data_IF_450617349665
#
_entry.id   IF_450617349665
#
_cell.length_a   1.000
_cell.length_b   1.000
_cell.length_c   1.000
_cell.angle_alpha   90.00
_cell.angle_beta   90.00
_cell.angle_gamma   90.00
#
_symmetry.space_group_name_H-M   'P 1'
#
loop_
_entity.id
_entity.type
_entity.pdbx_description
1 polymer ?
#
# COMPACT_ATOMS: atom_id res chain seq x y z
N UNK A 1 -12.92 -22.22 -2.52
CA UNK A 1 -13.25 -22.44 -1.30
C UNK A 1 -12.26 -23.28 -0.60
N UNK A 2 -11.57 -22.86 0.63
CA UNK A 2 -10.80 -23.85 1.31
C UNK A 2 -10.61 -25.55 1.01
N UNK A 3 -9.31 -25.67 0.63
CA UNK A 3 -8.60 -27.23 1.17
C UNK A 3 -8.56 -27.80 2.12
N UNK A 4 -8.60 -26.81 3.48
CA UNK A 4 -8.50 -27.22 4.93
C UNK A 4 -9.40 -27.55 5.49
N UNK A 5 -9.78 -28.94 6.46
CA UNK A 5 -10.74 -29.07 7.34
C UNK A 5 -11.19 -28.10 7.94
N UNK A 6 -10.50 -26.97 8.78
CA UNK A 6 -11.06 -25.95 9.22
C UNK A 6 -11.78 -24.50 8.27
N UNK A 7 -11.83 -24.67 7.19
CA UNK A 7 -12.36 -24.11 6.03
C UNK A 7 -13.45 -24.50 5.73
N UNK A 8 -13.40 -25.64 5.38
CA UNK A 8 -14.69 -26.59 5.20
C UNK A 8 -16.37 -26.52 6.46
N UNK A 9 -16.09 -26.52 7.78
CA UNK A 9 -16.73 -26.32 8.85
C UNK A 9 -17.08 -24.73 9.17
N UNK A 10 -16.54 -24.00 8.49
CA UNK A 10 -17.25 -22.17 8.68
C UNK A 10 -18.24 -22.15 7.66
N UNK A 11 -18.84 -23.80 7.09
CA UNK A 11 -19.90 -23.79 6.31
C UNK A 11 -20.11 -23.29 4.62
N UNK A 12 -20.83 -23.27 3.96
CA UNK A 12 -21.45 -22.89 2.31
C UNK A 12 -21.04 -21.68 2.36
N UNK A 13 -20.93 -21.65 1.09
CA UNK A 13 -21.08 -19.90 0.46
C UNK A 13 -22.21 -19.38 1.03
N UNK A 14 -22.43 -18.20 1.01
CA UNK A 14 -23.83 -17.38 2.19
C UNK A 14 -23.49 -17.39 3.11
N UNK A 15 -23.42 -18.39 4.13
CA UNK A 15 -22.84 -18.89 5.57
C UNK A 15 -22.78 -16.82 5.94
N UNK A 16 -22.28 -16.95 7.66
CA UNK A 16 -22.35 -15.40 7.82
C UNK A 16 -20.76 -15.67 8.11
N UNK A 17 -19.96 -16.66 8.39
CA UNK A 17 -18.56 -16.53 8.06
C UNK A 17 -18.03 -16.19 6.90
N UNK A 18 -18.84 -16.85 5.86
CA UNK A 18 -18.33 -16.35 4.56
C UNK A 18 -18.69 -15.07 4.56
N UNK A 19 -19.79 -14.45 5.02
CA UNK A 19 -19.46 -13.32 4.53
C UNK A 19 -18.90 -12.34 5.25
N UNK A 20 -18.59 -12.76 6.30
CA UNK A 20 -17.45 -12.00 7.38
C UNK A 20 -15.88 -11.69 6.41
N UNK A 21 -15.58 -12.97 5.76
CA UNK A 21 -14.63 -13.52 5.12
C UNK A 21 -14.45 -12.65 4.09
N UNK A 22 -15.68 -12.46 3.06
CA UNK A 22 -15.84 -11.32 1.88
C UNK A 22 -15.71 -9.86 2.18
N UNK A 23 -15.98 -9.26 3.74
CA UNK A 23 -16.32 -8.03 4.05
C UNK A 23 -14.22 -8.03 4.49
N UNK A 24 -13.31 -8.99 4.93
CA UNK A 24 -12.02 -8.95 4.87
C UNK A 24 -11.51 -8.41 3.49
N UNK A 25 -11.67 -9.75 2.73
CA UNK A 25 -11.16 -9.62 1.67
C UNK A 25 -11.29 -8.23 0.65
N UNK A 26 -12.53 -7.60 0.63
CA UNK A 26 -13.17 -6.12 0.26
C UNK A 26 -12.68 -5.22 1.13
N UNK A 27 -11.83 -5.19 1.85
CA UNK A 27 -11.17 -3.91 2.91
C UNK A 27 -9.64 -4.41 2.17
N UNK A 28 -9.52 -5.92 2.24
CA UNK A 28 -7.95 -6.26 1.71
C UNK A 28 -7.65 -5.73 0.53
N UNK A 29 -8.62 -5.93 -0.64
CA UNK A 29 -8.03 -5.57 -1.87
C UNK A 29 -7.33 -4.13 -2.43
N UNK A 30 -7.78 -3.15 -1.86
CA UNK A 30 -7.59 -1.63 -2.24
C UNK A 30 -5.81 -1.99 -1.24
N UNK A 31 -5.54 -2.32 -0.46
CA UNK A 31 -4.74 -2.32 0.25
C UNK A 31 -3.23 -3.03 0.08
N UNK A 32 -3.72 -4.54 -0.20
CA UNK A 32 -2.69 -5.65 -0.98
C UNK A 32 -2.53 -5.37 -2.40
N UNK A 33 -3.66 -4.59 -2.96
CA UNK A 33 -2.87 -4.58 -4.62
C UNK A 33 -2.97 -3.61 -5.12
N UNK A 34 -3.56 -2.41 -4.63
CA UNK A 34 -3.21 -1.11 -5.03
C UNK A 34 -1.91 -0.32 -3.99
N UNK A 35 -2.55 0.04 -2.68
CA UNK A 35 -1.54 1.02 -1.67
C UNK A 35 -0.07 0.07 -1.33
N UNK A 36 -0.21 -1.08 -1.18
CA UNK A 36 0.27 -1.72 -0.70
C UNK A 36 1.78 -2.09 -1.37
N UNK A 37 1.65 -2.21 -2.94
CA UNK A 37 2.48 -2.70 -4.36
C UNK A 37 2.72 -0.96 -4.62
N UNK A 38 2.06 -0.08 -4.83
CA UNK A 38 2.38 1.26 -4.98
C UNK A 38 3.71 2.24 -3.57
N UNK A 39 3.39 1.77 -2.67
CA UNK A 39 4.88 2.52 -1.79
C UNK A 39 6.16 1.91 -1.74
N UNK A 40 6.44 0.69 -2.35
CA UNK A 40 7.61 0.33 -2.87
C UNK A 40 7.83 1.64 -3.99
N UNK A 41 7.48 1.57 -4.84
CA UNK A 41 7.43 2.57 -5.90
C UNK A 41 7.43 3.79 -5.51
N UNK A 42 6.87 4.60 -4.31
CA UNK A 42 6.63 5.79 -4.30
C UNK A 42 8.77 6.05 -3.64
N UNK A 43 9.02 4.85 -2.62
CA UNK A 43 10.08 5.27 -2.14
C UNK A 43 11.21 5.64 -2.86
N UNK A 44 11.02 4.20 -3.74
CA UNK A 44 12.65 4.25 -5.08
C UNK A 44 12.30 5.67 -5.53
N UNK A 45 10.82 6.00 -6.44
CA UNK A 45 10.78 6.88 -7.20
C UNK A 45 11.28 8.36 -6.06
N UNK A 46 10.75 8.54 -5.46
CA UNK A 46 11.61 10.01 -4.44
C UNK A 46 12.86 9.74 -4.52
N UNK A 47 13.20 8.69 -3.87
CA UNK A 47 15.24 8.54 -3.78
C UNK A 47 16.00 9.24 -5.26
N UNK A 48 15.59 8.36 -6.22
CA UNK A 48 15.68 9.14 -7.74
C UNK A 48 15.87 10.25 -8.19
N UNK A 49 14.45 10.80 -7.69
CA UNK A 49 13.85 12.11 -7.92
C UNK A 49 14.88 13.61 -7.01
N UNK A 50 14.93 13.21 -5.94
CA UNK A 50 16.05 13.74 -4.67
C UNK A 50 17.13 13.80 -5.54
N UNK A 51 17.40 12.23 -5.92
CA UNK A 51 19.71 12.39 -6.76
C UNK A 51 19.41 13.00 -7.88
N UNK A 52 18.44 13.05 -8.83
CA UNK A 52 18.21 13.96 -10.49
C UNK A 52 18.79 15.30 -10.11
N UNK A 53 17.73 15.84 -9.03
CA UNK A 53 17.61 17.34 -8.89
C UNK A 53 18.75 17.53 -7.26
N UNK A 54 19.61 16.93 -7.01
CA UNK A 54 20.19 16.87 -5.72
C UNK A 54 20.90 18.32 -5.98
N UNK A 55 21.75 19.02 -7.58
CA UNK A 55 22.46 19.67 -7.85
C UNK A 55 21.44 21.18 -7.65
N UNK A 56 20.11 21.10 -8.32
CA UNK A 56 19.46 22.31 -8.46
C UNK A 56 18.97 22.66 -6.97
N UNK A 57 18.81 21.61 -5.96
CA UNK A 57 18.35 21.76 -4.86
C UNK A 57 19.45 22.30 -4.07
N UNK A 58 20.85 22.05 -3.97
CA UNK A 58 21.83 22.57 -3.24
C UNK A 58 22.12 24.50 -3.58
N UNK A 59 21.64 24.57 -5.07
CA UNK A 59 21.89 25.68 -5.50
C UNK A 59 20.92 26.80 -5.04
N UNK A 60 19.80 26.55 -5.54
CA UNK A 60 18.32 27.28 -5.21
C UNK A 60 17.53 26.95 -4.25
N UNK A 61 17.39 25.48 -3.49
CA UNK A 61 16.83 25.28 -2.20
C UNK A 61 17.22 25.85 -0.59
N UNK A 62 16.09 25.46 -0.25
CA UNK A 62 16.57 26.16 1.32
C UNK A 62 15.93 28.08 1.59
N UNK A 63 14.73 28.05 1.08
CA UNK A 63 14.60 29.09 0.87
C UNK A 63 14.17 29.72 1.86
N UNK A 64 13.10 28.94 2.95
CA UNK A 64 12.63 29.26 3.68
C UNK A 64 14.07 29.70 4.92
N UNK A 65 15.15 28.92 5.20
CA UNK A 65 16.26 29.44 5.56
C UNK A 65 17.18 30.21 5.53
N UNK A 66 16.41 30.75 3.70
CA UNK A 66 17.49 32.27 3.42
C UNK A 66 17.37 33.57 3.75
N UNK A 67 16.05 33.59 4.55
CA UNK A 67 15.33 34.73 5.04
C UNK A 67 15.30 35.13 6.67
N UNK A 68 15.80 33.78 7.15
CA UNK A 68 16.23 33.31 8.94
C UNK A 68 17.30 33.85 9.17
#
# INVERSE_FOLDING_TARGET
AGRSDHARSLGPKGSDPHKAAVIGDTIGDPLKDTSGPSLNILIKLMAVESLVFAPFFAAHGGILFKWL
#
